data_IF_713821738547
#
_entry.id   IF_713821738547
#
_cell.length_a   1.000
_cell.length_b   1.000
_cell.length_c   1.000
_cell.angle_alpha   90.00
_cell.angle_beta   90.00
_cell.angle_gamma   90.00
#
_symmetry.space_group_name_H-M   'P 1'
#
loop_
_entity.id
_entity.type
_entity.pdbx_description
1 polymer ?
#
# COMPACT_ATOMS: atom_id res chain seq x y z
N UNK A 1 36.31 70.79 -2.77
CA UNK A 1 37.47 70.63 -2.71
C UNK A 1 38.02 69.73 -2.57
N UNK A 2 39.06 68.59 -3.42
CA UNK A 2 39.01 69.07 -4.99
C UNK A 2 39.96 67.90 -5.28
N UNK A 3 40.53 66.96 -6.16
CA UNK A 3 38.84 66.70 -7.31
C UNK A 3 39.82 66.30 -8.72
N UNK A 4 39.42 65.02 -8.99
CA UNK A 4 39.70 64.86 -10.71
C UNK A 4 41.54 65.24 -11.25
N UNK A 5 42.09 63.70 -12.00
CA UNK A 5 41.48 63.36 -13.14
C UNK A 5 42.95 62.58 -13.70
N UNK A 6 43.10 61.59 -14.99
CA UNK A 6 41.68 60.53 -15.04
C UNK A 6 42.78 59.45 -16.25
N UNK A 7 42.51 58.01 -16.60
CA UNK A 7 42.78 57.33 -18.09
C UNK A 7 43.98 56.69 -17.57
N UNK A 8 44.28 55.97 -18.54
CA UNK A 8 43.97 54.95 -19.53
C UNK A 8 44.03 53.60 -19.45
N UNK A 9 43.63 52.67 -19.73
CA UNK A 9 42.60 51.72 -20.52
C UNK A 9 43.51 50.54 -21.36
N UNK A 10 43.20 49.01 -21.01
CA UNK A 10 42.51 48.42 -22.31
C UNK A 10 42.43 46.87 -22.30
N UNK A 11 41.51 46.60 -22.93
CA UNK A 11 41.16 45.13 -23.23
C UNK A 11 41.47 43.81 -22.19
N UNK A 12 40.16 43.03 -22.06
CA UNK A 12 39.69 41.85 -22.79
C UNK A 12 40.36 40.55 -22.63
N UNK A 13 39.63 39.09 -22.55
CA UNK A 13 38.14 39.07 -22.41
C UNK A 13 38.04 37.41 -21.99
N UNK A 14 36.78 37.25 -21.56
CA UNK A 14 36.32 36.21 -21.50
C UNK A 14 36.56 34.53 -21.82
N UNK A 15 36.68 33.49 -21.25
CA UNK A 15 37.00 32.41 -22.26
C UNK A 15 36.12 31.10 -21.77
N UNK A 16 34.63 30.92 -22.03
CA UNK A 16 33.98 29.59 -21.87
C UNK A 16 34.69 28.37 -22.34
N UNK A 17 34.65 27.64 -21.50
CA UNK A 17 35.50 25.88 -21.92
C UNK A 17 34.27 25.72 -22.81
N UNK A 18 34.19 24.59 -24.09
CA UNK A 18 33.20 23.93 -24.72
C UNK A 18 33.27 22.35 -24.07
N UNK A 19 31.85 22.05 -24.08
CA UNK A 19 31.83 20.17 -24.51
C UNK A 19 32.49 20.16 -25.33
N UNK A 20 33.43 19.10 -25.66
CA UNK A 20 34.08 18.59 -27.31
C UNK A 20 32.83 17.03 -27.12
N UNK A 21 31.91 16.61 -28.24
CA UNK A 21 31.90 15.42 -28.16
C UNK A 21 32.91 15.22 -29.94
N UNK A 22 33.30 13.47 -29.46
CA UNK A 22 34.22 12.87 -30.55
C UNK A 22 33.44 11.74 -30.77
N UNK A 23 32.40 11.54 -31.76
CA UNK A 23 32.22 10.88 -32.04
C UNK A 23 33.51 9.76 -32.87
N UNK A 24 33.49 8.50 -33.04
CA UNK A 24 34.66 7.86 -33.60
C UNK A 24 34.40 6.14 -33.30
N UNK A 25 33.01 5.83 -34.14
CA UNK A 25 32.64 4.54 -34.56
C UNK A 25 33.68 3.16 -34.90
N UNK A 26 34.00 2.85 -34.04
CA UNK A 26 35.14 1.78 -34.03
C UNK A 26 34.49 0.55 -33.18
N UNK A 27 33.75 -0.70 -34.07
CA UNK A 27 33.40 -1.77 -33.65
C UNK A 27 34.44 -2.72 -33.12
N UNK A 28 34.29 -3.36 -32.11
CA UNK A 28 35.19 -4.45 -31.71
C UNK A 28 34.18 -6.04 -32.09
N UNK A 29 34.87 -7.08 -32.80
CA UNK A 29 34.76 -8.27 -33.52
C UNK A 29 34.10 -8.49 -32.47
N UNK A 30 32.96 -9.80 -33.07
CA UNK A 30 32.67 -11.18 -32.05
C UNK A 30 33.68 -11.58 -31.58
N UNK A 31 33.94 -12.02 -30.47
CA UNK A 31 34.87 -12.92 -30.14
C UNK A 31 33.52 -14.06 -29.01
N UNK A 32 33.21 -15.33 -29.83
CA UNK A 32 32.52 -16.10 -29.22
C UNK A 32 32.78 -16.67 -27.92
N UNK A 33 31.86 -15.83 -27.19
CA UNK A 33 31.71 -16.42 -25.54
C UNK A 33 30.59 -17.47 -25.60
N UNK A 34 31.53 -19.07 -25.17
CA UNK A 34 30.67 -19.63 -25.37
C UNK A 34 29.79 -19.96 -24.05
N UNK A 35 28.53 -20.02 -24.44
CA UNK A 35 27.54 -20.11 -23.06
C UNK A 35 27.19 -21.53 -23.03
N UNK A 36 28.43 -22.33 -22.20
CA UNK A 36 28.39 -23.15 -21.33
C UNK A 36 28.41 -23.15 -19.94
N UNK A 37 27.37 -22.15 -18.94
CA UNK A 37 27.36 -22.20 -17.92
C UNK A 37 26.03 -23.50 -17.61
N UNK A 38 26.08 -24.45 -16.79
CA UNK A 38 25.01 -25.07 -16.39
C UNK A 38 24.41 -24.33 -14.90
N UNK A 39 23.14 -25.19 -15.04
CA UNK A 39 22.26 -24.26 -13.95
C UNK A 39 22.90 -24.95 -12.36
N UNK A 40 23.86 -24.59 -12.51
CA UNK A 40 24.24 -25.32 -11.03
C UNK A 40 25.20 -23.92 -10.35
N UNK A 41 24.68 -23.13 -10.22
CA UNK A 41 25.03 -22.36 -8.19
C UNK A 41 23.96 -21.62 -8.21
N UNK A 42 23.08 -22.07 -7.27
CA UNK A 42 21.96 -21.75 -6.45
C UNK A 42 22.79 -20.67 -5.38
N UNK A 43 22.82 -19.00 -5.43
CA UNK A 43 24.01 -18.80 -4.09
C UNK A 43 22.73 -19.38 -2.60
N UNK A 44 22.84 -20.51 -2.35
CA UNK A 44 22.61 -20.23 -0.75
C UNK A 44 23.13 -19.53 0.28
N UNK A 45 22.32 -18.26 0.38
CA UNK A 45 22.15 -17.14 1.16
C UNK A 45 22.67 -17.92 2.87
N UNK A 46 23.73 -17.81 3.39
CA UNK A 46 24.36 -18.24 4.51
C UNK A 46 23.18 -18.04 5.60
N UNK A 47 23.10 -18.85 6.39
CA UNK A 47 21.98 -18.40 7.85
C UNK A 47 22.74 -17.06 8.78
N UNK A 48 21.66 -16.04 8.74
CA UNK A 48 22.63 -15.34 9.50
C UNK A 48 22.39 -15.59 10.78
N UNK A 49 23.60 -15.24 11.45
CA UNK A 49 24.57 -15.10 12.95
C UNK A 49 23.66 -14.59 13.74
N UNK A 50 23.74 -15.26 14.80
CA UNK A 50 22.83 -14.92 16.33
C UNK A 50 22.65 -13.42 16.38
N UNK A 51 23.81 -12.67 16.36
CA UNK A 51 24.36 -11.32 16.15
C UNK A 51 23.82 -10.68 15.11
N UNK A 52 23.30 -10.63 14.06
CA UNK A 52 22.69 -10.24 12.59
C UNK A 52 21.61 -10.75 12.44
N UNK A 53 21.01 -11.66 13.16
CA UNK A 53 19.64 -11.95 13.44
C UNK A 53 18.97 -11.07 14.32
N UNK A 54 19.94 -10.55 15.50
CA UNK A 54 19.42 -9.90 16.51
C UNK A 54 19.23 -8.47 15.99
N UNK A 55 20.27 -7.73 14.99
CA UNK A 55 19.68 -6.29 14.53
C UNK A 55 18.69 -6.62 13.36
N UNK A 56 18.01 -7.57 12.68
CA UNK A 56 16.82 -8.04 11.78
C UNK A 56 15.81 -7.51 12.48
N UNK A 57 15.87 -8.55 14.15
CA UNK A 57 14.78 -8.57 15.07
C UNK A 57 14.60 -7.35 15.37
N UNK A 58 15.58 -6.66 15.91
CA UNK A 58 15.15 -5.18 16.56
C UNK A 58 14.39 -4.20 15.32
N UNK A 59 15.01 -4.34 13.97
CA UNK A 59 14.60 -3.48 13.26
C UNK A 59 12.99 -3.60 12.73
N UNK A 60 12.78 -5.12 13.46
CA UNK A 60 11.01 -5.51 12.85
C UNK A 60 10.16 -5.23 13.92
N UNK A 61 10.98 -5.06 15.34
CA UNK A 61 10.39 -4.71 16.37
C UNK A 61 10.10 -3.18 16.73
N UNK A 62 11.01 -2.25 15.66
CA UNK A 62 11.04 -1.14 15.65
C UNK A 62 9.95 -0.35 14.60
N UNK A 63 9.61 -1.45 13.68
CA UNK A 63 8.67 -1.25 12.39
C UNK A 63 6.95 -1.54 13.38
N UNK A 64 6.92 -2.50 14.30
CA UNK A 64 6.10 -3.01 14.86
C UNK A 64 5.69 -2.09 15.97
N UNK A 65 6.85 -1.10 16.77
CA UNK A 65 6.30 -0.03 17.49
C UNK A 65 6.03 1.39 16.64
N UNK A 66 6.53 1.32 15.48
CA UNK A 66 6.10 2.67 14.85
C UNK A 66 4.43 2.13 14.25
N UNK A 67 4.23 1.11 13.71
CA UNK A 67 2.54 0.63 13.57
C UNK A 67 1.98 0.59 14.63
N UNK A 68 2.41 0.07 16.03
CA UNK A 68 1.17 0.38 17.44
C UNK A 68 1.30 1.74 17.83
N UNK A 69 2.38 3.02 17.50
CA UNK A 69 1.76 4.13 17.54
C UNK A 69 0.70 4.76 16.34
N UNK A 70 1.23 3.95 14.89
CA UNK A 70 0.17 4.58 14.05
C UNK A 70 -0.78 4.18 14.26
N UNK A 71 -1.31 3.01 15.29
CA UNK A 71 -2.83 2.53 15.57
C UNK A 71 -3.41 3.83 16.94
N UNK A 72 -2.46 4.11 18.02
CA UNK A 72 -2.71 5.41 18.57
C UNK A 72 -3.58 6.38 18.08
N UNK A 73 -2.39 6.78 17.23
CA UNK A 73 -2.37 8.13 16.93
C UNK A 73 -3.57 8.42 15.67
N UNK A 74 -3.90 7.29 14.82
CA UNK A 74 -5.57 7.04 14.05
C UNK A 74 -6.84 6.80 14.99
N UNK A 75 -6.71 5.70 16.28
CA UNK A 75 -7.43 5.53 16.56
C UNK A 75 -8.19 5.80 18.07
N UNK A 76 -7.05 6.92 18.60
CA UNK A 76 -7.08 7.58 19.47
C UNK A 76 -7.11 8.67 19.39
N UNK A 77 -5.75 9.42 19.25
CA UNK A 77 -5.94 11.24 18.95
C UNK A 77 -6.57 11.83 17.42
N UNK A 78 -6.81 10.80 16.71
CA UNK A 78 -7.36 10.92 15.50
C UNK A 78 -8.87 11.09 15.94
N UNK A 79 -9.78 10.11 16.12
CA UNK A 79 -11.27 10.31 16.36
C UNK A 79 -11.65 10.77 17.28
N UNK A 80 -11.12 11.29 18.64
CA UNK A 80 -11.27 12.29 19.34
C UNK A 80 -11.25 13.24 18.79
N UNK A 81 -10.58 13.85 18.18
CA UNK A 81 -10.10 15.12 17.15
C UNK A 81 -11.22 14.97 16.35
N UNK A 82 -11.49 14.53 15.30
CA UNK A 82 -12.58 14.09 14.60
C UNK A 82 -14.09 14.48 15.37
N UNK A 83 -14.40 13.61 16.08
CA UNK A 83 -15.73 13.86 17.19
C UNK A 83 -15.73 14.90 18.01
N UNK A 84 -14.17 16.22 18.74
CA UNK A 84 -14.37 17.06 18.93
C UNK A 84 -15.12 18.07 17.72
N UNK A 85 -14.46 17.64 16.55
CA UNK A 85 -14.52 18.85 15.20
C UNK A 85 -16.09 18.99 15.09
N UNK A 86 -16.75 17.58 14.92
CA UNK A 86 -18.02 17.69 14.64
C UNK A 86 -18.97 17.79 15.82
N UNK A 87 -18.78 17.80 16.73
CA UNK A 87 -19.23 18.61 18.08
C UNK A 87 -19.22 20.25 18.09
N UNK A 88 -18.07 20.57 17.61
CA UNK A 88 -17.83 21.78 17.38
C UNK A 88 -19.05 22.71 16.31
N UNK A 89 -19.08 21.80 15.45
CA UNK A 89 -19.94 22.18 14.13
C UNK A 89 -21.29 21.94 14.44
N UNK A 90 -21.45 20.82 15.42
CA UNK A 90 -22.80 20.78 15.68
C UNK A 90 -23.50 22.57 16.42
N UNK A 91 -22.65 22.78 17.33
CA UNK A 91 -23.06 23.75 18.04
C UNK A 91 -23.07 25.15 17.23
N UNK A 92 -22.18 25.17 16.38
CA UNK A 92 -21.84 26.03 15.91
C UNK A 92 -23.17 26.70 14.69
N UNK A 93 -23.56 25.28 14.23
CA UNK A 93 -24.82 25.35 13.75
C UNK A 93 -26.48 25.59 14.34
N UNK A 94 -26.18 25.24 16.09
CA UNK A 94 -27.70 25.54 17.04
C UNK A 94 -27.98 24.19 17.00
N UNK A 95 -27.37 23.15 16.46
CA UNK A 95 -28.06 21.68 16.41
C UNK A 95 -28.19 21.89 18.23
N UNK A 96 -29.21 20.99 18.46
CA UNK A 96 -29.29 20.20 19.73
C UNK A 96 -28.96 18.47 19.43
N UNK A 97 -28.23 18.25 20.47
CA UNK A 97 -27.49 16.61 20.71
C UNK A 97 -27.26 16.46 22.16
N UNK A 98 -27.53 15.00 22.32
CA UNK A 98 -26.90 14.88 23.92
C UNK A 98 -25.75 14.57 23.39
N UNK A 99 -24.74 14.34 24.53
CA UNK A 99 -23.51 14.15 24.34
C UNK A 99 -22.86 12.90 23.55
N UNK A 100 -24.02 11.89 24.66
CA UNK A 100 -23.93 10.17 24.14
C UNK A 100 -24.42 9.70 23.19
N UNK A 101 -25.63 10.85 22.41
CA UNK A 101 -25.62 10.39 21.08
C UNK A 101 -24.57 11.06 19.98
N UNK A 102 -23.62 11.91 20.37
CA UNK A 102 -22.77 12.47 19.07
C UNK A 102 -22.51 10.86 18.51
N UNK A 103 -21.86 9.45 19.36
CA UNK A 103 -20.81 8.61 18.61
C UNK A 103 -22.17 7.83 18.12
N UNK A 104 -23.10 7.63 19.19
CA UNK A 104 -24.58 6.46 17.99
C UNK A 104 -24.97 7.02 17.03
N UNK A 105 -25.08 8.32 16.67
CA UNK A 105 -25.67 8.70 15.36
C UNK A 105 -25.07 10.35 14.92
N UNK A 106 -23.88 9.16 14.41
CA UNK A 106 -23.25 9.83 13.16
C UNK A 106 -23.25 9.69 12.03
N UNK A 107 -24.07 10.42 10.70
CA UNK A 107 -24.33 10.49 9.56
C UNK A 107 -23.45 10.08 8.68
N UNK A 108 -23.14 9.53 7.42
CA UNK A 108 -22.02 8.87 6.84
C UNK A 108 -21.18 9.82 6.09
N UNK A 109 -21.36 11.60 5.83
CA UNK A 109 -20.81 12.58 6.16
C UNK A 109 -19.41 12.28 7.18
N UNK A 110 -20.49 12.81 8.41
CA UNK A 110 -19.70 12.92 9.67
C UNK A 110 -18.53 11.53 9.68
N UNK A 111 -19.19 10.54 9.77
CA UNK A 111 -18.12 9.39 9.58
C UNK A 111 -17.00 9.29 8.54
N UNK A 112 -17.87 9.74 7.47
CA UNK A 112 -15.93 10.16 6.47
C UNK A 112 -15.02 11.52 6.88
N UNK A 113 -15.40 12.48 7.46
CA UNK A 113 -14.44 13.94 8.17
C UNK A 113 -13.98 12.94 9.28
N UNK A 114 -14.55 11.96 10.15
CA UNK A 114 -13.79 11.40 11.38
C UNK A 114 -12.93 10.44 10.77
N UNK A 115 -12.85 9.82 9.79
CA UNK A 115 -12.13 8.91 9.06
C UNK A 115 -10.75 9.46 8.58
N UNK A 116 -11.41 10.96 7.79
CA UNK A 116 -10.53 11.56 7.06
C UNK A 116 -9.45 12.53 7.95
N UNK A 117 -10.22 13.18 9.63
CA UNK A 117 -9.71 13.56 10.20
C UNK A 117 -8.41 12.89 11.26
N UNK A 118 -8.68 11.60 11.62
CA UNK A 118 -7.44 10.31 11.74
C UNK A 118 -7.00 10.14 10.89
N UNK A 119 -7.20 9.78 9.57
CA UNK A 119 -6.12 9.62 8.58
C UNK A 119 -4.97 10.73 8.07
N UNK A 120 -5.54 11.75 8.29
CA UNK A 120 -5.04 13.47 8.69
C UNK A 120 -3.71 13.36 9.88
N UNK A 121 -3.93 12.94 11.07
CA UNK A 121 -3.19 13.36 12.06
C UNK A 121 -2.24 12.04 12.40
N UNK A 122 -2.62 11.08 11.60
CA UNK A 122 -1.60 9.59 11.22
C UNK A 122 -0.82 10.10 10.31
N UNK A 123 -1.61 10.49 9.46
CA UNK A 123 -0.60 10.72 8.30
C UNK A 123 0.75 11.78 8.66
N UNK A 124 0.26 12.90 9.47
CA UNK A 124 1.19 14.00 9.97
C UNK A 124 1.92 13.28 11.19
N UNK A 125 1.73 12.03 11.96
CA UNK A 125 2.57 11.78 12.58
C UNK A 125 3.69 11.27 11.68
N UNK A 126 3.13 10.10 10.79
CA UNK A 126 4.12 9.77 10.00
C UNK A 126 5.48 10.86 9.64
N UNK A 127 4.89 11.48 8.62
CA UNK A 127 5.38 12.39 8.02
C UNK A 127 6.31 12.86 8.99
N UNK A 128 5.81 13.31 10.80
CA UNK A 128 6.87 14.19 11.89
C UNK A 128 8.02 13.06 12.24
N UNK A 129 7.49 12.04 12.39
CA UNK A 129 8.42 10.82 13.03
C UNK A 129 9.62 10.35 11.81
N UNK A 130 9.44 10.30 10.59
CA UNK A 130 10.18 9.92 9.29
C UNK A 130 10.34 10.84 8.49
N UNK A 131 10.79 12.25 8.94
CA UNK A 131 10.68 13.59 8.05
C UNK A 131 12.24 13.16 7.40
N UNK A 132 13.26 13.18 7.80
CA UNK A 132 14.75 13.13 7.16
C UNK A 132 14.94 11.73 6.27
N UNK A 133 14.02 10.86 6.59
CA UNK A 133 13.94 9.75 4.78
C UNK A 133 12.71 10.63 4.20
N UNK A 134 11.93 11.36 4.80
CA UNK A 134 10.85 12.17 3.62
C UNK A 134 11.22 12.55 2.81
N UNK A 135 12.21 13.81 3.23
CA UNK A 135 12.87 14.60 2.95
C UNK A 135 14.49 14.16 2.02
N UNK A 136 14.31 12.63 2.24
CA UNK A 136 15.77 12.27 1.41
C UNK A 136 15.32 11.90 0.44
N UNK A 137 16.15 12.92 -0.61
CA UNK A 137 16.36 12.85 -2.52
C UNK A 137 16.85 11.56 -2.46
N UNK A 138 17.91 10.76 -1.96
CA UNK A 138 18.78 9.85 -2.33
C UNK A 138 18.29 8.19 -2.50
N UNK A 139 19.00 7.66 -2.37
CA UNK A 139 18.52 6.07 -2.44
C UNK A 139 18.01 5.34 -1.43
N UNK A 140 17.97 6.33 -0.12
CA UNK A 140 17.67 5.54 1.01
C UNK A 140 16.64 6.20 1.66
N UNK A 141 16.00 7.37 0.62
CA UNK A 141 15.05 8.11 0.54
C UNK A 141 13.45 7.13 0.68
N UNK A 142 12.25 7.63 1.14
CA UNK A 142 10.76 6.87 1.08
C UNK A 142 10.52 7.50 -0.79
N UNK A 143 10.46 8.49 -0.66
CA UNK A 143 10.27 9.25 -1.72
C UNK A 143 11.53 9.03 -3.31
N UNK A 144 12.57 8.36 -3.35
CA UNK A 144 13.28 8.23 -3.71
C UNK A 144 13.10 8.06 -5.47
N UNK A 145 12.83 8.52 -6.19
CA UNK A 145 12.66 8.63 -7.72
C UNK A 145 13.55 8.50 -8.44
N UNK A 146 13.48 6.68 -8.30
CA UNK A 146 13.28 5.50 -9.50
C UNK A 146 12.96 6.03 -10.91
N UNK A 147 13.02 6.61 -11.89
CA UNK A 147 12.37 6.75 -12.88
C UNK A 147 12.36 5.61 -13.89
N UNK A 148 12.34 4.15 -12.82
CA UNK A 148 12.22 2.97 -13.48
C UNK A 148 10.38 3.39 -14.22
N UNK A 149 10.28 3.06 -15.16
CA UNK A 149 8.91 2.57 -15.67
C UNK A 149 8.30 1.28 -15.72
N UNK A 150 7.04 1.10 -15.30
CA UNK A 150 6.46 -0.30 -15.36
C UNK A 150 6.47 -0.96 -16.80
N UNK A 151 7.26 -2.09 -16.93
CA UNK A 151 6.47 -2.13 -18.27
C UNK A 151 5.13 -2.61 -18.44
N UNK A 152 4.17 -1.73 -19.76
CA UNK A 152 2.86 -2.15 -20.12
C UNK A 152 2.32 -3.38 -19.65
N UNK A 153 2.19 -4.64 -19.90
CA UNK A 153 2.72 -5.89 -19.52
C UNK A 153 2.54 -6.16 -18.08
N UNK A 154 3.42 -5.77 -17.16
CA UNK A 154 3.70 -5.41 -16.05
C UNK A 154 2.51 -5.00 -15.40
N UNK A 155 2.49 -3.37 -15.55
CA UNK A 155 1.29 -2.77 -15.35
C UNK A 155 -0.12 -3.66 -14.97
N UNK A 156 0.06 -4.10 -16.61
CA UNK A 156 -1.21 -5.08 -17.00
C UNK A 156 -1.43 -5.98 -15.58
N UNK A 157 -0.18 -7.11 -15.80
CA UNK A 157 -0.47 -8.02 -14.82
C UNK A 157 -0.51 -7.85 -13.31
N UNK A 158 0.14 -6.41 -12.59
CA UNK A 158 -0.58 -6.12 -11.68
C UNK A 158 -1.52 -5.62 -11.41
N UNK A 159 -2.19 -5.03 -12.21
CA UNK A 159 -3.55 -4.61 -11.91
C UNK A 159 -4.68 -5.79 -12.25
N UNK A 160 -4.34 -6.32 -13.08
CA UNK A 160 -5.49 -8.46 -13.04
C UNK A 160 -4.95 -8.58 -11.78
N UNK A 161 -4.04 -8.90 -11.27
CA UNK A 161 -3.41 -9.03 -10.10
C UNK A 161 -4.35 -8.79 -8.59
N UNK A 162 -4.26 -7.20 -8.58
CA UNK A 162 -4.79 -6.37 -7.45
C UNK A 162 -6.56 -6.65 -7.32
N UNK A 163 -7.11 -6.94 -8.83
CA UNK A 163 -8.38 -7.16 -9.14
C UNK A 163 -9.08 -8.83 -8.59
N UNK A 164 -8.25 -9.57 -8.78
CA UNK A 164 -7.84 -11.19 -8.85
C UNK A 164 -7.94 -11.16 -6.94
N UNK A 165 -7.19 -10.07 -6.28
CA UNK A 165 -7.22 -10.24 -4.75
C UNK A 165 -8.81 -9.94 -4.00
N UNK A 166 -9.07 -8.83 -5.05
CA UNK A 166 -10.57 -8.57 -4.42
C UNK A 166 -11.72 -9.34 -4.60
N UNK A 167 -11.42 -10.42 -6.09
CA UNK A 167 -12.61 -11.54 -6.65
C UNK A 167 -12.26 -12.24 -5.64
N UNK A 168 -10.97 -13.06 -4.62
CA UNK A 168 -11.06 -13.82 -4.04
C UNK A 168 -11.64 -13.35 -2.90
N UNK A 169 -11.84 -12.68 -2.26
CA UNK A 169 -12.02 -11.87 -1.15
C UNK A 169 -13.93 -11.89 -1.13
N UNK A 170 -14.29 -12.13 -2.58
CA UNK A 170 -16.08 -12.11 -2.73
C UNK A 170 -16.15 -13.63 -2.79
N UNK A 171 -15.02 -14.92 -2.79
CA UNK A 171 -15.42 -15.94 -2.59
C UNK A 171 -15.08 -16.28 -1.15
N UNK A 172 -14.57 -16.08 -0.54
CA UNK A 172 -14.58 -15.63 0.91
C UNK A 172 -16.07 -15.73 1.63
N UNK A 173 -15.75 -14.34 1.20
CA UNK A 173 -17.88 -13.89 1.74
C UNK A 173 -18.76 -14.70 1.72
N UNK A 174 -19.03 -14.94 0.13
CA UNK A 174 -19.62 -16.09 0.36
C UNK A 174 -19.99 -17.53 1.22
N UNK A 175 -18.64 -17.55 1.08
CA UNK A 175 -17.90 -19.24 1.76
C UNK A 175 -18.49 -18.79 2.85
N UNK A 176 -17.67 -17.91 4.27
CA UNK A 176 -18.56 -17.71 5.24
C UNK A 176 -20.07 -17.29 4.96
N UNK A 177 -20.70 -16.57 4.42
CA UNK A 177 -22.22 -16.37 4.54
C UNK A 177 -22.69 -17.98 3.98
N UNK A 178 -22.54 -18.38 3.44
CA UNK A 178 -23.60 -19.88 3.10
C UNK A 178 -23.22 -20.91 4.40
N UNK A 179 -22.09 -21.09 5.37
CA UNK A 179 -21.57 -22.07 5.97
C UNK A 179 -21.82 -21.20 7.60
N UNK A 180 -22.12 -19.55 7.76
CA UNK A 180 -22.30 -19.46 8.96
C UNK A 180 -23.51 -18.24 9.27
N UNK A 181 -24.28 -18.34 7.80
CA UNK A 181 -25.23 -17.24 8.24
C UNK A 181 -24.39 -15.16 8.38
N UNK A 182 -23.30 -15.28 8.80
CA UNK A 182 -22.54 -14.29 9.27
C UNK A 182 -22.41 -13.40 7.92
N UNK A 183 -23.06 -12.30 7.74
CA UNK A 183 -22.30 -10.83 6.76
C UNK A 183 -20.65 -10.95 7.39
N UNK A 184 -19.92 -11.15 7.14
CA UNK A 184 -19.22 -10.85 7.35
C UNK A 184 -18.31 -9.68 6.41
N UNK A 185 -18.79 -8.78 7.36
CA UNK A 185 -19.20 -6.62 6.40
C UNK A 185 -17.36 -6.23 6.52
N UNK A 186 -16.81 -6.38 5.35
CA UNK A 186 -15.88 -5.30 5.21
C UNK A 186 -16.50 -3.74 5.62
N UNK A 187 -15.32 -3.38 6.16
CA UNK A 187 -15.84 -1.88 6.66
C UNK A 187 -16.88 -1.09 5.62
N UNK A 188 -16.49 -1.18 4.64
CA UNK A 188 -17.57 -0.83 3.68
C UNK A 188 -18.78 -0.70 2.89
N UNK A 189 -18.96 -2.37 3.91
CA UNK A 189 -20.40 -2.59 4.02
C UNK A 189 -21.01 -2.67 5.33
N UNK A 190 -20.10 -1.76 6.37
CA UNK A 190 -21.03 -1.93 7.71
C UNK A 190 -21.56 -0.16 7.29
N UNK A 191 -21.32 0.55 6.30
CA UNK A 191 -21.73 1.61 5.59
C UNK A 191 -22.86 1.26 5.48
N UNK A 192 -24.21 0.59 5.93
CA UNK A 192 -25.47 0.96 6.10
C UNK A 192 -25.83 2.49 6.02
N UNK A 193 -25.42 3.09 5.89
CA UNK A 193 -25.95 4.50 6.10
C UNK A 193 -25.43 5.38 5.00
N UNK A 194 -25.09 4.65 3.24
CA UNK A 194 -24.81 5.60 2.00
C UNK A 194 -26.40 6.54 1.78
N UNK A 195 -27.28 6.62 2.60
CA UNK A 195 -28.61 7.58 2.33
C UNK A 195 -28.52 8.33 1.25
N UNK A 196 -27.47 9.23 0.55
CA UNK A 196 -27.36 10.13 -0.20
C UNK A 196 -26.37 9.80 -1.18
N UNK A 197 -26.08 10.21 -2.21
CA UNK A 197 -25.48 10.45 -3.61
C UNK A 197 -23.90 11.21 -2.73
N UNK A 198 -24.40 12.22 -2.09
CA UNK A 198 -23.24 12.95 -1.39
C UNK A 198 -22.71 12.25 -0.70
N UNK A 199 -22.72 11.60 0.40
CA UNK A 199 -22.58 11.03 1.47
C UNK A 199 -21.59 9.55 0.50
N UNK A 200 -22.13 8.98 -0.64
CA UNK A 200 -21.32 8.05 -1.10
C UNK A 200 -20.46 8.93 -1.85
N UNK A 201 -20.43 9.93 -2.29
CA UNK A 201 -18.92 10.87 -3.17
C UNK A 201 -18.04 11.07 -1.38
N UNK A 202 -18.11 11.41 -0.48
CA UNK A 202 -17.66 12.39 0.65
C UNK A 202 -16.71 10.48 1.02
N UNK A 203 -17.39 9.31 1.13
CA UNK A 203 -16.36 8.35 1.38
C UNK A 203 -15.80 7.69 0.43
N UNK A 204 -16.28 7.81 -0.72
CA UNK A 204 -15.57 7.52 -2.20
C UNK A 204 -13.88 8.52 -2.26
N UNK A 205 -14.06 9.61 -2.11
CA UNK A 205 -12.65 10.37 -2.16
C UNK A 205 -12.02 9.68 -0.66
N UNK A 206 -12.22 9.45 0.44
CA UNK A 206 -11.55 9.19 1.45
C UNK A 206 -10.53 7.53 1.00
N UNK A 207 -11.86 6.86 0.77
CA UNK A 207 -11.20 5.34 0.40
C UNK A 207 -10.42 5.30 -0.70
N UNK A 208 -10.80 5.65 -1.78
CA UNK A 208 -10.12 5.79 -2.96
C UNK A 208 -9.13 6.48 -3.37
N UNK A 209 -8.91 7.69 -3.15
CA UNK A 209 -8.02 8.84 -3.06
C UNK A 209 -6.93 8.73 -1.98
N UNK A 210 -7.75 9.48 -0.42
CA UNK A 210 -6.56 9.44 0.26
C UNK A 210 -5.89 8.30 1.75
N UNK A 211 -6.69 7.87 1.85
CA UNK A 211 -6.47 6.06 3.08
C UNK A 211 -5.13 5.67 1.82
N UNK A 212 -5.20 5.03 0.56
CA UNK A 212 -4.08 4.69 -0.01
C UNK A 212 -2.70 5.46 -0.31
N UNK A 213 -3.18 6.74 -0.04
CA UNK A 213 -2.03 7.49 0.04
C UNK A 213 -1.45 7.36 1.59
N UNK A 214 -2.22 7.61 2.84
CA UNK A 214 -1.16 7.48 3.60
C UNK A 214 -1.00 5.80 4.26
N UNK A 215 -1.47 5.07 3.58
CA UNK A 215 -1.29 3.66 3.77
C UNK A 215 0.05 3.31 3.18
N UNK A 216 0.23 3.81 1.65
CA UNK A 216 1.18 3.31 1.05
C UNK A 216 2.99 4.22 1.58
N UNK A 217 2.50 5.14 2.28
CA UNK A 217 3.63 6.24 3.27
C UNK A 217 4.05 5.66 4.24
N UNK A 218 2.92 4.73 4.86
CA UNK A 218 3.71 4.35 5.89
C UNK A 218 4.21 2.78 5.75
N UNK A 219 3.44 1.75 4.93
CA UNK A 219 3.74 0.41 4.56
C UNK A 219 5.08 0.32 3.24
N UNK A 220 4.97 0.79 2.42
CA UNK A 220 5.63 0.70 1.31
C UNK A 220 6.84 1.92 1.63
N UNK A 221 6.34 2.98 1.85
CA UNK A 221 7.31 4.54 2.28
C UNK A 221 8.25 3.82 3.65
N UNK A 222 7.58 3.87 4.65
CA UNK A 222 8.41 3.94 6.11
C UNK A 222 8.77 1.82 6.32
N UNK A 223 7.49 1.27 6.78
CA UNK A 223 8.01 -0.32 7.16
C UNK A 223 8.86 -0.95 5.92
N UNK A 224 8.39 -1.05 4.87
CA UNK A 224 9.32 -1.89 3.51
C UNK A 224 10.58 -1.44 3.62
N UNK A 225 10.59 -0.13 3.31
CA UNK A 225 12.21 0.54 3.26
C UNK A 225 13.20 0.25 4.56
N UNK A 226 12.71 0.19 5.37
CA UNK A 226 13.40 -0.05 6.18
C UNK A 226 13.82 -1.39 6.37
N UNK A 227 12.98 -2.42 6.18
CA UNK A 227 13.23 -3.89 6.09
C UNK A 227 13.78 -4.38 4.82
N UNK A 228 13.61 -3.70 4.25
CA UNK A 228 14.54 -4.00 2.54
C UNK A 228 15.95 -4.18 2.24
N UNK A 229 16.87 -3.99 3.38
CA UNK A 229 18.04 -4.11 3.37
C UNK A 229 18.24 -5.09 3.97
N UNK A 230 17.23 -6.20 4.43
CA UNK A 230 18.00 -7.28 4.86
C UNK A 230 16.73 -8.16 3.97
N UNK A 231 16.48 -8.07 2.47
CA UNK A 231 15.74 -8.91 1.31
C UNK A 231 14.59 -8.39 1.10
N UNK A 232 14.55 -7.95 -0.38
CA UNK A 232 12.46 -7.73 -1.09
C UNK A 232 11.77 -8.26 -0.28
N UNK A 233 12.08 -9.58 -0.55
CA UNK A 233 10.74 -10.21 -0.42
C UNK A 233 10.88 -10.26 1.33
N UNK A 234 11.41 -10.38 1.98
CA UNK A 234 11.38 -10.19 3.54
C UNK A 234 10.53 -9.05 3.52
N UNK A 235 11.20 -7.84 3.35
CA UNK A 235 10.31 -6.75 3.42
C UNK A 235 8.84 -6.67 2.71
N UNK A 236 8.84 -6.86 1.73
CA UNK A 236 7.47 -7.06 0.78
C UNK A 236 6.95 -8.03 1.57
N UNK A 237 6.73 -9.15 2.26
CA UNK A 237 6.05 -9.93 3.25
C UNK A 237 5.62 -9.49 4.30
N UNK A 238 6.47 -8.50 5.08
CA UNK A 238 6.24 -8.46 6.41
C UNK A 238 5.48 -7.24 6.46
N UNK A 239 5.71 -6.14 5.43
CA UNK A 239 4.91 -5.17 5.32
C UNK A 239 3.75 -5.55 5.04
N UNK A 240 3.47 -6.38 4.18
CA UNK A 240 2.21 -6.90 3.61
C UNK A 240 1.21 -7.80 5.02
N UNK A 241 2.01 -8.60 5.79
CA UNK A 241 1.38 -8.79 6.98
C UNK A 241 1.05 -7.70 7.69
N UNK A 242 1.78 -6.81 8.13
CA UNK A 242 1.45 -5.60 8.89
C UNK A 242 0.16 -4.84 8.54
N UNK A 243 0.04 -4.81 6.95
CA UNK A 243 -1.14 -4.06 6.35
C UNK A 243 -2.11 -4.90 6.64
N UNK A 244 -2.32 -5.91 5.55
CA UNK A 244 -3.34 -7.16 6.13
C UNK A 244 -4.00 -6.96 7.79
N UNK A 245 -3.00 -7.42 8.50
CA UNK A 245 -3.40 -7.35 9.69
C UNK A 245 -4.52 -6.35 10.79
N UNK A 246 -4.07 -4.72 9.99
CA UNK A 246 -4.54 -3.48 10.67
C UNK A 246 -6.04 -3.41 10.07
N UNK A 247 -6.48 -3.94 8.78
CA UNK A 247 -8.03 -3.75 8.65
C UNK A 247 -9.30 -4.52 9.81
N UNK A 248 -8.63 -5.01 10.60
CA UNK A 248 -9.00 -5.47 11.88
C UNK A 248 -10.52 -6.42 11.31
N UNK A 249 -10.54 -7.37 10.43
CA UNK A 249 -11.32 -8.11 9.74
C UNK A 249 -10.90 -9.07 8.59
N UNK A 250 -11.68 -10.55 8.99
CA UNK A 250 -10.57 -11.10 8.06
C UNK A 250 -10.47 -11.38 6.77
N UNK A 251 -11.80 -11.34 6.27
CA UNK A 251 -12.44 -10.56 4.58
C UNK A 251 -10.91 -9.96 4.16
N UNK A 252 -11.64 -8.85 4.16
CA UNK A 252 -10.77 -7.51 3.86
C UNK A 252 -9.26 -7.88 4.40
N UNK A 253 -8.67 -8.46 5.74
CA UNK A 253 -7.14 -9.24 5.73
C UNK A 253 -6.99 -9.97 4.16
N UNK A 254 -7.33 -11.12 4.06
CA UNK A 254 -6.75 -12.10 3.12
C UNK A 254 -6.76 -11.09 1.71
N UNK A 255 -7.65 -10.53 1.57
CA UNK A 255 -7.78 -9.76 0.23
C UNK A 255 -6.31 -8.80 0.37
N UNK A 256 -6.50 -7.47 1.52
CA UNK A 256 -5.05 -6.84 1.55
C UNK A 256 -3.81 -7.50 2.07
N UNK A 257 -3.82 -8.57 2.14
CA UNK A 257 -2.53 -9.42 2.22
C UNK A 257 -2.11 -9.61 0.63
N UNK A 258 -3.04 -10.22 -0.15
CA UNK A 258 -2.61 -10.31 -1.61
C UNK A 258 -2.43 -9.13 -2.51
N UNK A 259 -3.23 -7.86 -2.16
CA UNK A 259 -3.32 -6.51 -2.68
C UNK A 259 -2.01 -6.34 -2.20
N UNK A 260 -1.31 -6.38 -0.40
CA UNK A 260 0.04 -6.26 0.44
C UNK A 260 0.64 -6.73 -0.87
N UNK A 261 1.47 -8.07 -1.19
CA UNK A 261 2.40 -8.19 -2.26
C UNK A 261 2.72 -8.05 -3.29
N UNK A 262 1.44 -7.33 -4.08
CA UNK A 262 1.33 -6.96 -5.49
C UNK A 262 2.33 -5.34 -5.05
N UNK A 263 1.58 -4.83 -4.66
CA UNK A 263 2.01 -3.73 -4.17
C UNK A 263 3.48 -2.80 -3.52
N UNK A 264 3.55 -3.87 -2.51
CA UNK A 264 5.35 -4.69 -1.87
C UNK A 264 6.24 -4.60 -3.31
N UNK A 265 5.94 -5.48 -3.75
CA UNK A 265 6.51 -5.57 -5.53
C UNK A 265 6.91 -4.09 -6.04
N UNK A 266 5.80 -3.47 -6.52
CA UNK A 266 5.81 -2.46 -7.23
C UNK A 266 6.60 -0.94 -6.39
N UNK A 267 6.33 -0.84 -5.11
CA UNK A 267 7.17 0.04 -4.66
C UNK A 267 8.74 -0.71 -4.39
N UNK A 268 8.44 -2.18 -4.17
CA UNK A 268 10.15 -2.73 -4.53
C UNK A 268 11.00 -2.07 -5.73
N UNK A 269 10.41 -2.26 -6.66
CA UNK A 269 11.16 -2.32 -8.52
C UNK A 269 10.79 -1.05 -8.87
N UNK A 270 9.75 -0.14 -8.90
CA UNK A 270 9.94 0.43 -9.58
C UNK A 270 9.55 2.29 -8.92
N UNK A 271 8.68 2.11 -8.28
CA UNK A 271 8.47 3.74 -7.28
C UNK A 271 7.42 3.31 -6.41
N UNK A 272 7.71 3.93 -5.24
CA UNK A 272 6.63 4.48 -4.22
C UNK A 272 4.91 5.45 -5.01
N UNK A 273 5.46 5.73 -5.91
CA UNK A 273 4.24 6.69 -6.46
C UNK A 273 3.44 5.75 -7.79
N UNK A 274 4.46 4.65 -7.97
CA UNK A 274 3.43 3.70 -9.03
C UNK A 274 2.80 3.02 -8.11
N UNK A 275 3.30 2.43 -6.90
CA UNK A 275 2.68 1.95 -5.81
C UNK A 275 1.26 2.61 -5.05
N UNK A 276 1.68 3.53 -4.98
CA UNK A 276 0.14 4.95 -4.50
C UNK A 276 -1.10 4.79 -6.02
N UNK A 277 -0.35 4.94 -7.13
CA UNK A 277 -1.07 4.98 -8.21
C UNK A 277 -2.02 3.36 -8.65
N UNK A 278 -1.60 2.06 -8.43
CA UNK A 278 -2.05 1.09 -8.18
C UNK A 278 -3.25 1.16 -7.01
N UNK A 279 -2.62 1.52 -5.54
CA UNK A 279 -3.22 1.40 -4.46
C UNK A 279 -4.88 2.23 -4.65
N UNK A 280 -4.81 3.04 -5.20
CA UNK A 280 -5.60 3.94 -5.76
C UNK A 280 -6.70 3.67 -6.38
N UNK A 281 -5.97 2.93 -7.80
CA UNK A 281 -6.94 2.72 -8.77
C UNK A 281 -7.48 1.01 -8.04
N UNK A 282 -7.18 0.26 -7.45
CA UNK A 282 -7.47 -1.17 -6.92
C UNK A 282 -8.46 -0.66 -6.35
N UNK A 283 -8.64 0.65 -5.26
CA UNK A 283 -9.99 1.09 -4.48
C UNK A 283 -10.91 1.50 -5.27
N UNK A 284 -10.56 2.51 -6.31
CA UNK A 284 -11.53 2.58 -7.44
C UNK A 284 -12.78 1.52 -7.97
N UNK A 285 -11.76 0.75 -8.34
CA UNK A 285 -12.12 -0.53 -8.68
C UNK A 285 -13.34 -1.24 -8.38
N UNK A 286 -12.45 -1.17 -6.60
CA UNK A 286 -13.09 -2.15 -5.61
C UNK A 286 -14.49 -1.59 -5.18
N UNK A 287 -14.97 -0.56 -5.30
CA UNK A 287 -15.56 0.24 -5.14
C UNK A 287 -16.61 0.88 -6.23
N UNK A 288 -16.55 0.41 -7.24
CA UNK A 288 -17.31 1.45 -8.78
C UNK A 288 -17.65 -0.28 -9.54
N UNK A 289 -16.53 -1.08 -9.64
CA UNK A 289 -16.91 -2.07 -10.44
C UNK A 289 -17.59 -2.94 -9.61
N UNK A 290 -18.36 -3.25 -8.72
CA UNK A 290 -19.05 -4.42 -8.19
C UNK A 290 -20.88 -3.60 -8.58
N UNK A 291 -20.44 -2.05 -8.19
CA UNK A 291 -21.69 -1.11 -8.20
C UNK A 291 -22.21 -1.53 -10.02
N UNK A 292 -21.17 -0.97 -11.26
CA UNK A 292 -21.48 -0.59 -12.22
C UNK A 292 -22.02 -2.30 -12.69
N UNK A 293 -21.68 -3.13 -12.34
CA UNK A 293 -21.88 -4.55 -12.55
C UNK A 293 -23.27 -4.95 -12.31
N UNK A 294 -23.47 -4.73 -10.57
CA UNK A 294 -24.96 -4.78 -10.57
C UNK A 294 -26.34 -4.08 -11.17
N UNK A 295 -25.43 -3.18 -11.62
CA UNK A 295 -26.75 -2.00 -12.61
C UNK A 295 -26.91 -2.62 -13.88
N UNK A 296 -25.86 -2.90 -14.74
CA UNK A 296 -25.73 -3.44 -15.81
C UNK A 296 -26.82 -4.58 -16.34
N UNK A 297 -26.50 -5.85 -14.96
CA UNK A 297 -27.00 -6.56 -15.11
C UNK A 297 -28.50 -6.67 -14.79
N UNK A 298 -29.16 -5.58 -13.88
CA UNK A 298 -30.39 -5.25 -13.82
C UNK A 298 -31.16 -4.68 -14.81
N UNK A 299 -30.53 -3.83 -15.90
CA UNK A 299 -30.66 -2.93 -16.50
C UNK A 299 -31.16 -4.16 -17.87
N UNK A 300 -30.37 -4.92 -17.91
CA UNK A 300 -30.57 -6.16 -18.81
C UNK A 300 -31.38 -7.27 -18.33
N UNK A 301 -32.23 -7.05 -17.71
CA UNK A 301 -33.10 -7.97 -16.81
C UNK A 301 -32.86 -8.95 -15.82
N UNK A 302 -31.73 -9.02 -15.20
CA UNK A 302 -31.06 -9.96 -14.43
C UNK A 302 -31.62 -9.59 -12.89
N UNK A 303 -32.00 -11.08 -12.20
CA UNK A 303 -32.72 -10.47 -10.72
C UNK A 303 -32.11 -11.55 -9.88
N UNK A 304 -32.84 -11.66 -8.84
CA UNK A 304 -32.43 -12.82 -7.91
C UNK A 304 -31.45 -13.37 -7.85
N UNK A 305 -31.56 -14.74 -7.45
CA UNK A 305 -30.26 -15.88 -7.58
C UNK A 305 -29.32 -16.30 -9.12
N UNK A 306 -30.46 -15.29 -10.07
CA UNK A 306 -29.65 -15.07 -11.38
C UNK A 306 -28.79 -14.46 -11.27
N UNK A 307 -28.87 -12.97 -11.12
CA UNK A 307 -28.18 -11.91 -10.61
C UNK A 307 -26.73 -12.17 -9.99
N UNK A 308 -27.42 -12.91 -8.85
CA UNK A 308 -26.03 -12.97 -7.62
C UNK A 308 -24.86 -14.19 -8.64
N UNK A 309 -25.58 -15.32 -9.29
CA UNK A 309 -25.11 -16.41 -10.05
C UNK A 309 -23.90 -15.52 -10.98
N UNK A 310 -24.63 -14.87 -12.02
CA UNK A 310 -23.85 -14.02 -12.94
C UNK A 310 -22.17 -13.22 -12.48
N UNK A 311 -23.10 -12.82 -11.21
CA UNK A 311 -21.37 -11.91 -10.54
C UNK A 311 -20.67 -12.77 -10.16
N UNK A 312 -21.24 -13.99 -9.49
CA UNK A 312 -20.11 -14.78 -8.96
C UNK A 312 -19.46 -15.63 -10.37
N UNK A 313 -19.88 -15.78 -11.39
CA UNK A 313 -19.85 -16.44 -12.83
C UNK A 313 -18.32 -15.05 -12.97
N UNK A 314 -18.75 -13.44 -13.16
CA UNK A 314 -17.69 -12.68 -13.29
C UNK A 314 -16.45 -12.35 -12.53
N UNK A 315 -16.96 -12.87 -11.24
CA UNK A 315 -15.81 -13.14 -10.28
C UNK A 315 -14.56 -14.33 -10.68
N UNK A 316 -15.22 -15.58 -10.33
CA UNK A 316 -14.20 -16.60 -10.85
C UNK A 316 -13.38 -16.32 -12.13
N UNK A 317 -14.36 -15.76 -13.01
CA UNK A 317 -13.02 -15.25 -14.34
C UNK A 317 -12.01 -14.47 -13.95
N UNK A 318 -12.14 -13.69 -13.11
CA UNK A 318 -11.00 -12.55 -12.76
C UNK A 318 -10.23 -13.24 -11.78
N UNK A 319 -10.61 -14.16 -11.13
CA UNK A 319 -9.93 -15.03 -10.27
C UNK A 319 -8.85 -16.14 -10.98
N UNK A 320 -9.78 -16.52 -11.59
CA UNK A 320 -8.92 -17.30 -12.73
C UNK A 320 -7.66 -16.90 -14.04
N UNK A 321 -8.48 -15.86 -14.36
CA UNK A 321 -7.40 -15.19 -15.31
C UNK A 321 -6.10 -14.63 -14.50
N UNK A 322 -6.41 -14.51 -12.98
CA UNK A 322 -4.84 -13.64 -11.91
C UNK A 322 -3.94 -15.05 -11.88
N UNK A 323 -4.55 -16.43 -11.63
CA UNK A 323 -4.53 -17.57 -11.26
C UNK A 323 -3.23 -17.84 -12.39
N UNK A 324 -3.99 -17.73 -14.03
CA UNK A 324 -3.30 -18.00 -15.38
C UNK A 324 -2.25 -17.12 -15.47
N UNK A 325 -2.06 -15.86 -15.03
CA UNK A 325 -1.29 -15.09 -15.01
C UNK A 325 0.06 -15.22 -14.01
N UNK A 326 -0.50 -15.21 -12.91
CA UNK A 326 0.59 -15.92 -11.97
C UNK A 326 1.16 -17.61 -12.66
N UNK A 327 0.49 -18.66 -13.21
CA UNK A 327 1.21 -19.75 -13.65
C UNK A 327 1.97 -19.20 -14.77
N UNK A 328 1.69 -18.75 -15.69
CA UNK A 328 2.44 -17.90 -16.93
C UNK A 328 3.67 -17.19 -16.72
N UNK A 329 3.22 -16.67 -15.77
CA UNK A 329 4.75 -15.71 -15.16
C UNK A 329 5.74 -16.55 -14.30
N UNK A 330 5.37 -17.44 -13.79
CA UNK A 330 5.71 -18.34 -12.70
C UNK A 330 7.09 -18.55 -12.46
N UNK A 331 7.96 -18.43 -13.71
CA UNK A 331 9.52 -18.33 -13.71
C UNK A 331 10.24 -16.91 -13.71
N UNK A 332 9.13 -15.75 -13.48
CA UNK A 332 9.52 -14.16 -13.39
C UNK A 332 9.97 -14.49 -11.93
N UNK A 333 8.36 -14.87 -11.17
CA UNK A 333 8.36 -14.67 -9.82
C UNK A 333 9.65 -15.63 -8.96
N UNK A 334 10.15 -16.41 -9.32
CA UNK A 334 11.39 -17.74 -9.28
C UNK A 334 12.44 -16.57 -9.39
N UNK A 335 12.52 -16.08 -10.59
CA UNK A 335 14.08 -14.98 -10.73
C UNK A 335 13.67 -13.97 -10.05
N UNK A 336 13.19 -13.51 -9.18
CA UNK A 336 12.78 -12.23 -8.26
C UNK A 336 12.81 -12.81 -7.38
N UNK A 337 12.82 -14.33 -6.91
CA UNK A 337 12.71 -14.40 -5.28
C UNK A 337 14.37 -15.44 -5.24
N UNK A 338 15.01 -15.88 -6.59
CA UNK A 338 15.76 -16.44 -6.78
C UNK A 338 17.34 -15.47 -6.33
N UNK A 339 16.90 -13.80 -7.58
CA UNK A 339 18.04 -13.17 -6.87
C UNK A 339 17.80 -12.06 -5.79
N UNK A 340 16.73 -12.72 -4.91
CA UNK A 340 16.79 -11.52 -3.41
C UNK A 340 17.48 -12.52 -2.44
N UNK A 341 18.67 -11.78 -1.99
CA UNK A 341 19.90 -12.65 -0.96
C UNK A 341 19.23 -12.37 0.67
N UNK A 342 18.32 -13.20 0.28
CA UNK A 342 17.06 -13.33 1.71
C UNK A 342 17.92 -14.43 2.28
N UNK A 343 18.08 -14.29 3.66
CA UNK A 343 18.85 -15.08 4.67
C UNK A 343 17.62 -16.65 4.99
N UNK A 344 17.75 -17.57 5.20
CA UNK A 344 16.67 -18.43 5.12
C UNK A 344 16.18 -18.17 6.36
N UNK A 345 16.89 -17.88 7.77
CA UNK A 345 16.61 -17.77 8.64
C UNK A 345 15.88 -16.07 9.44
N UNK A 346 15.74 -15.33 7.84
CA UNK A 346 15.53 -14.19 8.31
C UNK A 346 13.93 -13.68 9.26
N UNK A 347 12.74 -14.63 8.55
CA UNK A 347 11.62 -15.05 9.30
C UNK A 347 11.73 -15.02 10.72
N UNK A 348 12.94 -16.09 11.39
CA UNK A 348 12.75 -15.88 12.74
C UNK A 348 12.98 -14.21 13.27
N UNK A 349 13.18 -13.72 12.85
CA UNK A 349 13.35 -11.97 13.25
C UNK A 349 11.93 -11.65 13.77
N UNK A 350 10.77 -12.36 13.01
CA UNK A 350 9.35 -11.87 13.68
C UNK A 350 9.33 -12.59 15.39
N UNK A 351 10.02 -12.87 15.83
CA UNK A 351 9.85 -13.44 17.47
C UNK A 351 10.33 -11.92 18.33
N UNK A 352 10.10 -10.84 17.69
CA UNK A 352 10.68 -9.61 18.20
C UNK A 352 9.24 -8.98 19.21
N UNK A 353 9.39 -9.20 20.39
CA UNK A 353 8.07 -9.22 21.27
C UNK A 353 7.00 -7.92 20.89
N UNK A 354 7.09 -7.01 20.54
CA UNK A 354 6.88 -5.84 19.65
C UNK A 354 5.78 -6.60 18.44
N UNK A 355 6.50 -7.08 17.70
CA UNK A 355 5.77 -7.50 16.49
C UNK A 355 4.72 -8.48 16.99
N UNK A 356 5.64 -9.97 17.88
CA UNK A 356 4.16 -10.90 18.30
C UNK A 356 3.15 -10.16 18.80
N UNK A 357 3.15 -9.03 19.62
CA UNK A 357 2.19 -8.22 20.48
C UNK A 357 1.21 -7.26 19.33
N UNK A 358 1.91 -6.34 18.62
CA UNK A 358 1.30 -6.16 17.65
C UNK A 358 0.26 -7.26 16.66
N UNK A 359 0.77 -7.94 16.06
CA UNK A 359 -0.19 -9.46 15.40
C UNK A 359 -0.58 -9.58 16.23
N UNK A 360 -0.76 -10.08 17.46
CA UNK A 360 -1.84 -10.85 18.86
C UNK A 360 -2.86 -10.08 18.96
N UNK A 361 -2.63 -8.87 19.08
CA UNK A 361 -3.74 -7.65 19.65
C UNK A 361 -4.49 -7.68 18.18
N UNK A 362 -4.23 -7.69 17.30
CA UNK A 362 -4.66 -7.88 15.23
C UNK A 362 -5.57 -9.27 15.77
N UNK A 363 -4.84 -10.09 15.54
CA UNK A 363 -5.87 -11.14 15.72
C UNK A 363 -7.05 -11.50 16.72
N UNK A 364 -6.74 -11.04 17.83
CA UNK A 364 -7.49 -11.14 19.19
C UNK A 364 -8.76 -10.48 18.67
N UNK A 365 -8.40 -8.81 18.09
CA UNK A 365 -9.66 -8.08 17.20
C UNK A 365 -10.53 -8.56 16.52
N UNK A 366 -9.67 -9.17 14.95
CA UNK A 366 -10.31 -9.88 14.22
C UNK A 366 -11.04 -11.27 14.28
N UNK A 367 -10.80 -11.96 15.41
CA UNK A 367 -11.68 -13.18 16.35
C UNK A 367 -12.33 -12.76 16.85
N UNK A 368 -12.40 -11.87 17.60
CA UNK A 368 -13.36 -11.00 18.39
C UNK A 368 -14.78 -10.98 17.65
N UNK A 369 -14.41 -10.02 16.84
CA UNK A 369 -15.41 -9.49 16.11
C UNK A 369 -16.44 -10.70 14.85
N UNK A 370 -15.40 -11.50 14.80
CA UNK A 370 -15.91 -12.76 14.10
C UNK A 370 -16.64 -13.60 15.14
N UNK A 371 -16.56 -13.94 16.54
CA UNK A 371 -16.84 -14.26 17.05
C UNK A 371 -18.38 -13.96 17.69
N UNK A 372 -18.59 -12.30 17.89
CA UNK A 372 -19.28 -11.39 18.59
C UNK A 372 -19.55 -10.59 17.28
#
# INVERSE_FOLDING_TARGET
MTGRHAASDSRRSRTRMRYEVKDGVGAPRHAGIQVQGTVTELQNSAALSRSALGRVRNAVGDQAVFIFFYIIFMQIIGYTAGIALIILQRLYAGIRFSPEQVVTSLSSWEVSELYVVASAVVFAFTVIYWRSKIEDAGPYGVFHRSLRSVPPLTLIACVVMTISCQAFSRFYDFGVWETTGKVVSSNLTNIGVVDTPFSFMSIAVYSCLWAPVVEEVAFRGVVLTSLKRYGKIFAIVTSSLLFAVLHGNLSQGVFTFGLGLVLGYVACEFSLIWSIGLHIFSNVIATVLPFVLRISLRTMGFAGHTLSFIQMLFWLLVLLLGVAILLTNHHRVRAFSANDNVAPNVFASWTNPWFLLVIGIQIFFILWRFCH
#
